data_IF_435517052822
#
_entry.id   IF_435517052822
#
_cell.length_a   1.000
_cell.length_b   1.000
_cell.length_c   1.000
_cell.angle_alpha   90.00
_cell.angle_beta   90.00
_cell.angle_gamma   90.00
#
_symmetry.space_group_name_H-M   'P 1'
#
loop_
_entity.id
_entity.type
_entity.pdbx_description
1 polymer ?
#
# COMPACT_ATOMS: atom_id res chain seq x y z
N UNK A 1 23.36 27.29 -6.02
CA UNK A 1 22.90 26.99 -6.91
C UNK A 1 23.96 25.57 -7.05
N UNK A 2 23.04 24.32 -7.40
CA UNK A 2 23.93 23.15 -7.46
C UNK A 2 24.73 23.34 -8.64
N UNK A 3 25.78 22.78 -8.94
CA UNK A 3 26.59 22.09 -9.98
C UNK A 3 25.75 21.69 -11.17
N UNK A 4 26.60 21.44 -12.51
CA UNK A 4 25.58 21.38 -13.86
C UNK A 4 25.79 19.39 -13.51
N UNK A 5 26.71 19.00 -13.00
CA UNK A 5 26.58 17.57 -12.89
C UNK A 5 26.01 16.83 -11.80
N UNK A 6 25.69 17.73 -10.87
CA UNK A 6 25.08 17.26 -9.36
C UNK A 6 23.82 16.21 -10.00
N UNK A 7 23.64 15.18 -9.62
CA UNK A 7 22.91 14.26 -9.19
C UNK A 7 21.27 15.08 -8.96
N UNK A 8 20.44 14.72 -9.39
CA UNK A 8 18.94 15.18 -9.16
C UNK A 8 18.29 14.15 -8.85
N UNK A 9 18.15 13.13 -9.71
CA UNK A 9 17.20 11.88 -9.99
C UNK A 9 18.42 10.58 -9.63
N UNK A 10 18.24 10.06 -8.75
CA UNK A 10 19.28 9.30 -8.36
C UNK A 10 19.12 7.49 -9.03
N UNK A 11 17.24 7.36 -9.02
CA UNK A 11 16.91 6.37 -9.43
C UNK A 11 16.97 6.47 -11.12
N UNK A 12 17.08 7.24 -11.46
CA UNK A 12 17.39 7.74 -13.22
C UNK A 12 18.77 7.96 -13.66
N UNK A 13 19.76 8.02 -12.50
CA UNK A 13 21.19 8.59 -12.88
C UNK A 13 20.74 9.93 -13.39
N UNK A 14 20.19 11.05 -13.18
CA UNK A 14 19.62 12.30 -13.83
C UNK A 14 20.79 13.57 -13.25
N UNK A 15 21.16 14.14 -14.21
CA UNK A 15 21.90 15.54 -13.51
C UNK A 15 20.90 16.48 -13.77
N UNK A 16 21.86 17.84 -12.97
CA UNK A 16 20.58 18.85 -12.86
C UNK A 16 20.92 19.75 -14.67
N UNK A 17 21.77 19.13 -15.35
CA UNK A 17 22.24 19.90 -16.54
C UNK A 17 21.26 18.99 -17.71
N UNK A 18 21.25 17.47 -17.06
CA UNK A 18 20.64 17.29 -18.30
C UNK A 18 18.93 17.27 -18.07
N UNK A 19 18.46 17.94 -17.03
CA UNK A 19 17.22 18.17 -16.68
C UNK A 19 17.06 19.23 -17.38
N UNK A 20 17.68 20.41 -16.97
CA UNK A 20 17.70 22.12 -17.56
C UNK A 20 17.56 22.36 -18.72
N UNK A 21 18.50 21.67 -19.37
CA UNK A 21 19.30 21.38 -20.88
C UNK A 21 17.30 20.69 -21.62
N UNK A 22 16.68 19.53 -20.84
CA UNK A 22 15.24 19.48 -21.71
C UNK A 22 14.19 20.04 -21.47
N UNK A 23 14.37 20.96 -20.16
CA UNK A 23 13.48 22.26 -20.55
C UNK A 23 13.68 23.05 -21.22
N UNK A 24 14.88 23.71 -21.43
CA UNK A 24 15.29 24.76 -22.46
C UNK A 24 14.82 24.59 -23.57
N UNK A 25 15.55 23.44 -24.21
CA UNK A 25 15.42 22.69 -25.56
C UNK A 25 14.05 22.16 -26.20
N UNK A 26 13.06 21.64 -25.07
CA UNK A 26 11.94 21.21 -25.51
C UNK A 26 10.45 22.12 -25.30
N UNK A 27 11.09 23.74 -24.26
CA UNK A 27 10.35 24.49 -23.72
C UNK A 27 9.05 23.63 -22.90
N UNK A 28 9.57 23.10 -21.78
CA UNK A 28 8.84 22.35 -20.92
C UNK A 28 8.65 23.59 -19.88
N UNK A 29 7.09 23.17 -19.91
CA UNK A 29 6.80 24.37 -18.80
C UNK A 29 6.05 23.59 -17.56
N UNK A 30 5.64 22.80 -17.30
CA UNK A 30 5.33 21.29 -16.50
C UNK A 30 6.08 20.44 -15.78
N UNK A 31 5.28 20.23 -14.77
CA UNK A 31 6.79 18.60 -13.93
C UNK A 31 5.73 17.36 -14.88
N UNK A 32 5.30 17.51 -15.88
CA UNK A 32 4.46 16.40 -16.12
C UNK A 32 4.95 16.47 -17.58
N UNK A 33 5.27 17.21 -18.18
CA UNK A 33 6.27 17.92 -19.19
C UNK A 33 7.84 16.99 -19.07
N UNK A 34 8.55 16.99 -18.07
CA UNK A 34 9.89 16.80 -17.71
C UNK A 34 9.99 15.28 -17.47
N UNK A 35 8.76 14.85 -16.73
CA UNK A 35 8.62 13.54 -16.50
C UNK A 35 8.56 12.81 -17.73
N UNK A 36 7.98 12.87 -18.46
CA UNK A 36 7.18 12.64 -20.33
C UNK A 36 8.71 12.24 -20.77
N UNK A 37 9.25 13.63 -20.45
CA UNK A 37 11.06 13.92 -21.46
C UNK A 37 12.06 13.34 -20.94
N UNK A 38 11.93 13.51 -19.58
CA UNK A 38 13.45 13.26 -18.92
C UNK A 38 13.17 11.94 -18.28
N UNK A 39 12.03 11.30 -17.12
CA UNK A 39 12.00 10.12 -16.93
C UNK A 39 12.15 10.35 -14.87
N UNK A 40 13.01 12.08 -14.95
CA UNK A 40 12.80 12.56 -13.86
C UNK A 40 11.52 12.45 -13.44
N UNK A 41 11.56 12.34 -11.44
CA UNK A 41 10.49 12.57 -10.66
C UNK A 41 9.31 11.14 -11.32
N UNK A 42 9.41 10.85 -12.36
CA UNK A 42 8.45 9.67 -12.12
C UNK A 42 8.61 8.37 -12.23
N UNK A 43 9.80 7.75 -11.49
CA UNK A 43 10.22 6.12 -10.77
C UNK A 43 9.83 6.43 -9.20
N UNK A 44 10.31 6.82 -8.55
CA UNK A 44 10.29 7.14 -6.85
C UNK A 44 10.01 8.51 -6.30
N UNK A 45 9.94 9.48 -7.59
CA UNK A 45 9.27 10.77 -7.19
C UNK A 45 10.28 11.70 -6.08
N UNK A 46 11.42 10.99 -5.56
CA UNK A 46 12.14 11.54 -4.64
C UNK A 46 12.43 12.96 -4.89
N UNK A 47 13.11 13.45 -6.28
CA UNK A 47 13.37 14.67 -7.02
C UNK A 47 13.23 15.47 -7.33
N UNK A 48 11.53 15.24 -7.09
CA UNK A 48 10.07 15.92 -7.30
C UNK A 48 10.43 17.64 -7.01
N UNK A 49 10.21 17.87 -5.95
CA UNK A 49 10.74 19.12 -5.16
C UNK A 49 12.10 19.89 -5.84
N UNK A 50 13.38 19.22 -6.28
CA UNK A 50 14.28 19.69 -7.10
C UNK A 50 14.04 19.72 -8.47
N UNK A 51 13.12 19.20 -9.10
CA UNK A 51 12.49 19.51 -10.63
C UNK A 51 11.29 20.63 -10.40
N UNK A 52 10.97 20.87 -9.31
CA UNK A 52 9.79 21.83 -9.49
C UNK A 52 10.57 23.03 -9.13
N UNK A 53 11.79 23.00 -8.36
CA UNK A 53 12.91 24.52 -8.28
C UNK A 53 13.46 24.71 -9.51
N UNK A 54 13.66 23.63 -10.39
CA UNK A 54 13.96 23.78 -11.50
C UNK A 54 13.87 24.40 -12.96
N UNK A 55 12.32 23.89 -12.75
CA UNK A 55 11.21 24.50 -13.36
C UNK A 55 10.96 26.20 -12.62
N UNK A 56 10.97 26.37 -11.76
CA UNK A 56 10.98 28.08 -10.73
C UNK A 56 12.23 28.54 -11.42
N UNK A 57 13.65 28.43 -11.14
CA UNK A 57 14.34 28.90 -11.87
C UNK A 57 14.47 29.15 -13.36
N UNK A 58 13.87 28.78 -14.34
CA UNK A 58 13.83 28.84 -15.64
C UNK A 58 12.58 29.62 -16.29
N UNK A 59 11.35 29.00 -15.54
CA UNK A 59 10.00 29.83 -15.70
C UNK A 59 9.63 31.08 -14.75
N UNK A 60 10.29 31.90 -13.91
CA UNK A 60 10.10 32.37 -12.64
C UNK A 60 8.83 32.02 -12.56
N UNK A 61 7.74 33.17 -12.42
CA UNK A 61 6.60 33.84 -12.37
C UNK A 61 5.99 32.97 -13.33
N UNK A 62 6.00 32.67 -14.40
CA UNK A 62 5.17 32.44 -15.56
C UNK A 62 5.09 30.40 -15.13
N UNK A 63 5.72 29.83 -14.15
CA UNK A 63 5.54 28.47 -13.59
C UNK A 63 4.40 28.60 -12.48
N UNK A 64 3.38 28.56 -12.69
CA UNK A 64 2.13 28.53 -11.91
C UNK A 64 1.88 26.74 -11.83
N UNK A 65 2.05 25.96 -10.39
CA UNK A 65 1.62 25.06 -9.90
C UNK A 65 -0.21 25.17 -10.21
N UNK A 66 -0.35 23.89 -10.83
CA UNK A 66 -2.19 23.68 -10.98
C UNK A 66 -2.70 23.79 -9.72
N UNK A 67 -3.94 24.88 -9.34
CA UNK A 67 -4.14 25.22 -8.17
C UNK A 67 -4.78 24.06 -7.37
N UNK A 68 -5.55 22.98 -8.86
CA UNK A 68 -6.12 22.29 -8.37
C UNK A 68 -5.41 20.77 -9.52
N UNK A 69 -4.94 19.65 -8.60
CA UNK A 69 -4.15 18.91 -9.10
C UNK A 69 -5.46 17.88 -9.97
N UNK A 70 -5.01 17.51 -11.19
CA UNK A 70 -6.24 16.34 -11.48
C UNK A 70 -5.98 15.55 -11.38
N UNK A 71 -6.10 14.33 -11.34
CA UNK A 71 -6.36 12.53 -10.78
C UNK A 71 -5.32 12.31 -11.97
N UNK A 72 -5.37 12.45 -13.67
CA UNK A 72 -4.94 12.36 -14.18
C UNK A 72 -5.61 13.10 -15.80
N UNK A 73 -4.48 13.17 -16.41
CA UNK A 73 -4.98 13.31 -17.98
C UNK A 73 -6.57 13.16 -18.77
N UNK A 74 -7.26 12.38 -18.04
CA UNK A 74 -8.38 11.51 -18.48
C UNK A 74 -9.61 12.45 -17.37
N UNK A 75 -9.21 13.63 -16.86
CA UNK A 75 -10.43 14.52 -16.42
C UNK A 75 -9.61 15.87 -15.34
N UNK A 76 -10.59 16.50 -15.65
CA UNK A 76 -10.27 17.88 -14.90
C UNK A 76 -10.54 17.64 -13.03
N UNK A 77 -10.74 16.73 -12.28
CA UNK A 77 -11.27 16.55 -11.10
C UNK A 77 -9.84 16.03 -10.46
N UNK A 78 -10.03 16.85 -9.26
CA UNK A 78 -9.20 16.26 -8.26
C UNK A 78 -9.25 14.95 -7.29
N UNK A 79 -8.79 14.06 -6.99
CA UNK A 79 -8.96 12.76 -5.78
C UNK A 79 -9.54 13.30 -4.96
N UNK A 80 -9.97 14.34 -4.63
CA UNK A 80 -11.01 14.85 -3.36
C UNK A 80 -12.25 14.78 -4.17
N UNK A 81 -12.63 15.58 -5.17
CA UNK A 81 -13.66 15.78 -5.68
C UNK A 81 -14.44 14.41 -6.55
N UNK A 82 -13.97 13.39 -6.84
CA UNK A 82 -13.90 12.27 -7.59
C UNK A 82 -14.39 11.38 -6.31
N UNK A 83 -13.86 11.08 -5.22
CA UNK A 83 -14.13 10.96 -4.03
C UNK A 83 -15.55 10.93 -3.43
N UNK A 84 -15.74 12.35 -3.26
CA UNK A 84 -16.87 13.41 -3.06
C UNK A 84 -18.11 13.21 -3.47
N UNK A 85 -18.01 13.40 -5.20
CA UNK A 85 -18.93 13.04 -6.14
C UNK A 85 -19.55 11.44 -6.32
N UNK A 86 -18.59 10.40 -6.64
CA UNK A 86 -18.82 9.10 -6.01
C UNK A 86 -20.06 9.19 -5.06
N UNK A 87 -20.29 9.83 -3.63
CA UNK A 87 -20.91 9.44 -2.53
C UNK A 87 -22.06 10.31 -2.95
N UNK A 88 -21.62 11.56 -3.42
CA UNK A 88 -22.98 12.65 -3.94
C UNK A 88 -23.93 12.24 -5.02
N UNK A 89 -23.77 11.45 -5.58
CA UNK A 89 -24.24 10.76 -7.03
C UNK A 89 -24.50 9.38 -7.24
N UNK A 90 -24.50 8.99 -5.45
CA UNK A 90 -23.96 7.28 -5.38
C UNK A 90 -23.73 6.45 -6.31
N UNK A 91 -22.58 7.01 -7.42
CA UNK A 91 -22.19 5.87 -8.65
C UNK A 91 -21.49 4.92 -7.60
N UNK A 92 -21.98 4.04 -8.58
CA UNK A 92 -21.40 1.83 -7.77
C UNK A 92 -20.73 1.46 -8.85
N UNK A 93 -20.53 1.90 -10.00
CA UNK A 93 -19.49 1.48 -10.57
C UNK A 93 -18.40 2.35 -11.58
N UNK A 94 -16.96 1.55 -11.93
CA UNK A 94 -16.38 2.70 -12.87
C UNK A 94 -16.48 3.02 -13.86
N UNK A 95 -17.52 1.94 -15.04
CA UNK A 95 -18.34 3.21 -16.21
C UNK A 95 -19.18 3.50 -15.84
N UNK A 96 -20.03 3.79 -14.69
CA UNK A 96 -21.36 5.01 -14.28
C UNK A 96 -20.22 5.82 -14.28
N UNK A 97 -19.40 5.88 -13.17
CA UNK A 97 -18.37 7.14 -12.73
C UNK A 97 -18.19 7.71 -13.71
N UNK A 98 -17.37 7.19 -14.94
CA UNK A 98 -16.52 7.69 -15.87
C UNK A 98 -18.06 8.30 -16.98
N UNK A 99 -19.40 7.92 -17.17
CA UNK A 99 -19.69 8.51 -17.78
C UNK A 99 -20.25 9.79 -17.13
N UNK A 100 -20.86 9.57 -16.16
CA UNK A 100 -21.59 10.56 -15.31
C UNK A 100 -20.51 11.78 -14.76
N UNK A 101 -19.30 11.52 -14.36
CA UNK A 101 -17.86 12.33 -14.32
C UNK A 101 -17.38 12.87 -15.54
N UNK A 102 -17.92 12.64 -16.61
CA UNK A 102 -17.78 13.07 -18.17
C UNK A 102 -16.03 12.50 -18.77
N UNK A 103 -15.92 11.47 -18.22
CA UNK A 103 -14.27 11.38 -18.49
C UNK A 103 -14.05 11.45 -19.25
N UNK A 104 -12.87 11.74 -19.80
CA UNK A 104 -11.92 11.86 -21.87
C UNK A 104 -12.09 10.42 -22.09
N UNK A 105 -11.72 9.61 -21.54
CA UNK A 105 -11.42 7.85 -21.83
C UNK A 105 -12.87 6.77 -21.66
N UNK A 106 -13.06 6.14 -21.95
CA UNK A 106 -14.19 5.34 -21.33
C UNK A 106 -13.25 4.49 -20.75
N UNK A 107 -12.13 3.84 -21.36
CA UNK A 107 -11.02 3.13 -20.64
C UNK A 107 -10.49 3.69 -19.53
N UNK A 108 -10.28 4.83 -19.40
CA UNK A 108 -9.72 5.34 -18.23
C UNK A 108 -8.14 4.97 -18.86
N UNK A 109 -6.88 4.98 -17.66
CA UNK A 109 -6.12 5.11 -17.75
C UNK A 109 -5.33 3.91 -16.67
N UNK A 110 -3.94 3.76 -16.98
CA UNK A 110 -3.29 3.01 -15.62
C UNK A 110 -3.45 3.84 -14.28
N UNK A 111 -3.41 4.95 -14.49
CA UNK A 111 -3.69 6.01 -12.80
C UNK A 111 -4.56 6.12 -12.59
N UNK A 112 -6.03 6.50 -13.05
CA UNK A 112 -7.45 6.43 -12.50
C UNK A 112 -8.09 5.06 -12.58
N UNK A 113 -7.78 3.80 -13.18
CA UNK A 113 -8.57 2.72 -13.06
C UNK A 113 -8.40 2.40 -11.51
N UNK A 114 -6.90 1.84 -11.32
CA UNK A 114 -7.20 1.70 -9.87
C UNK A 114 -7.36 2.48 -9.05
N UNK A 115 -7.22 4.04 -9.17
CA UNK A 115 -7.54 4.56 -8.10
C UNK A 115 -9.60 4.96 -8.08
N UNK A 116 -9.90 4.47 -8.82
CA UNK A 116 -11.09 4.74 -9.43
C UNK A 116 -11.90 3.43 -8.39
N UNK A 117 -11.33 2.15 -8.94
CA UNK A 117 -11.46 0.86 -8.06
C UNK A 117 -11.26 1.21 -6.55
N UNK A 118 -10.32 1.81 -5.88
CA UNK A 118 -9.88 1.66 -4.34
C UNK A 118 -11.13 2.75 -3.91
N UNK A 119 -11.19 4.02 -4.94
CA UNK A 119 -12.55 4.48 -3.63
C UNK A 119 -13.88 4.27 -3.94
N UNK A 120 -14.28 3.27 -5.06
CA UNK A 120 -15.73 2.58 -4.72
C UNK A 120 -15.58 1.55 -3.61
N UNK A 121 -14.26 0.50 -3.71
CA UNK A 121 -14.19 -0.29 -2.10
C UNK A 121 -14.42 0.83 -1.26
N UNK A 122 -13.74 1.24 -1.07
CA UNK A 122 -14.08 2.09 -0.04
C UNK A 122 -15.71 2.99 0.25
N UNK A 123 -15.97 3.31 -0.62
CA UNK A 123 -17.42 4.01 -0.30
C UNK A 123 -18.22 3.09 -0.31
N UNK A 124 -18.45 1.89 -1.31
CA UNK A 124 -19.17 0.75 -1.52
C UNK A 124 -19.07 -0.05 -0.48
N UNK A 125 -18.30 -0.61 0.49
CA UNK A 125 -18.40 -2.06 1.35
C UNK A 125 -19.57 -3.21 0.93
N UNK A 126 -19.52 -4.55 0.32
CA UNK A 126 -20.39 -5.55 -0.01
C UNK A 126 -21.21 -5.00 -1.06
N UNK A 127 -21.28 -3.71 -1.97
CA UNK A 127 -22.29 -3.31 -3.06
C UNK A 127 -20.76 -3.21 -3.98
N UNK A 128 -19.94 -2.80 -4.21
CA UNK A 128 -18.88 -2.87 -4.97
C UNK A 128 -18.30 -3.72 -5.49
N UNK A 129 -18.20 -4.46 -6.46
CA UNK A 129 -17.78 -5.76 -7.17
C UNK A 129 -15.93 -5.70 -7.51
N UNK A 130 -14.93 -5.63 -6.95
CA UNK A 130 -13.56 -5.35 -7.13
C UNK A 130 -13.41 -5.77 -8.52
N UNK A 131 -12.54 -4.49 -9.15
CA UNK A 131 -12.23 -4.71 -10.57
C UNK A 131 -10.60 -4.90 -10.55
N UNK A 132 -10.54 -6.76 -11.12
CA UNK A 132 -9.00 -7.11 -10.69
C UNK A 132 -8.31 -6.58 -12.40
N UNK A 133 -8.70 -6.33 -12.65
CA UNK A 133 -8.40 -5.63 -14.24
C UNK A 133 -7.81 -4.12 -13.63
N UNK A 134 -8.27 -3.45 -13.09
CA UNK A 134 -8.11 -2.44 -12.27
C UNK A 134 -6.54 -2.44 -11.26
N UNK A 135 -6.57 -3.46 -11.07
CA UNK A 135 -5.79 -3.61 -10.06
C UNK A 135 -3.86 -4.08 -10.97
N UNK A 136 -2.73 -3.39 -10.05
CA UNK A 136 -1.93 -3.35 -10.50
C UNK A 136 -1.19 -5.21 -10.35
N UNK A 137 -0.24 -5.32 -11.65
CA UNK A 137 -0.46 -7.47 -11.80
C UNK A 137 0.10 -7.66 -10.20
N UNK A 138 0.85 -7.34 -9.48
CA UNK A 138 1.29 -7.37 -8.09
C UNK A 138 -0.08 -7.94 -7.11
N UNK A 139 -0.72 -6.88 -6.94
CA UNK A 139 -2.25 -7.09 -6.26
C UNK A 139 -3.01 -7.57 -7.42
N UNK A 140 -3.33 -7.76 -8.27
CA UNK A 140 -3.86 -8.98 -9.01
C UNK A 140 -3.93 -10.21 -9.24
N UNK A 141 -2.43 -10.93 -9.19
CA UNK A 141 -2.33 -11.92 -8.79
C UNK A 141 -1.34 -12.52 -7.42
N UNK A 142 -1.59 -11.66 -6.87
CA UNK A 142 -1.37 -11.50 -4.89
C UNK A 142 0.66 -12.24 -4.82
N UNK A 143 1.09 -11.40 -6.13
CA UNK A 143 2.61 -12.18 -5.83
C UNK A 143 3.56 -10.97 -6.55
N UNK A 144 4.52 -11.03 -5.93
CA UNK A 144 5.12 -9.91 -6.67
C UNK A 144 6.35 -10.14 -7.49
N UNK A 145 5.78 -9.41 -9.35
CA UNK A 145 6.59 -9.66 -10.44
C UNK A 145 8.13 -9.05 -10.25
N UNK A 146 9.13 -9.91 -10.31
CA UNK A 146 10.40 -9.12 -10.54
C UNK A 146 11.13 -9.19 -12.03
N UNK A 147 12.45 -8.74 -11.60
CA UNK A 147 13.02 -8.45 -12.95
C UNK A 147 13.27 -9.36 -14.48
N UNK A 148 13.39 -10.81 -14.01
CA UNK A 148 13.12 -11.62 -14.74
C UNK A 148 12.20 -12.12 -15.15
N UNK A 149 10.85 -11.50 -14.76
CA UNK A 149 9.15 -11.88 -15.15
C UNK A 149 8.94 -12.68 -14.16
N UNK A 150 9.71 -13.82 -13.27
CA UNK A 150 9.35 -14.42 -12.07
C UNK A 150 8.16 -13.72 -10.98
N UNK A 151 8.20 -14.52 -10.19
CA UNK A 151 7.10 -14.04 -9.47
C UNK A 151 7.81 -14.37 -7.98
N UNK A 152 7.63 -13.60 -6.70
CA UNK A 152 7.45 -14.15 -5.39
C UNK A 152 6.08 -14.05 -4.53
N UNK A 153 6.42 -15.22 -3.70
CA UNK A 153 5.29 -15.08 -2.91
C UNK A 153 5.77 -15.24 -1.35
N UNK A 154 5.27 -14.62 -0.66
CA UNK A 154 5.30 -14.02 1.15
C UNK A 154 3.87 -14.63 1.47
N UNK A 155 3.82 -16.31 2.10
CA UNK A 155 3.00 -16.67 3.37
C UNK A 155 2.74 -15.26 4.41
N UNK A 156 1.25 -15.69 4.88
CA UNK A 156 1.44 -14.65 6.53
C UNK A 156 1.95 -15.42 7.12
N UNK A 157 2.65 -14.81 8.30
CA UNK A 157 2.97 -15.34 9.56
C UNK A 157 2.57 -14.48 10.66
N UNK A 158 1.58 -14.64 10.89
CA UNK A 158 0.69 -13.62 12.07
C UNK A 158 1.91 -13.21 13.08
N UNK A 159 2.04 -11.90 13.27
CA UNK A 159 3.00 -11.50 14.29
C UNK A 159 4.29 -11.92 14.11
N UNK A 160 4.71 -12.47 13.13
CA UNK A 160 5.89 -12.94 12.93
C UNK A 160 6.26 -14.14 13.06
N UNK A 161 5.38 -15.03 14.11
CA UNK A 161 5.16 -16.23 14.72
C UNK A 161 5.22 -17.85 13.55
N UNK A 162 5.55 -18.64 13.85
CA UNK A 162 5.43 -19.78 12.98
C UNK A 162 5.52 -21.18 13.87
N UNK A 163 4.95 -22.15 13.19
CA UNK A 163 5.12 -23.55 13.67
C UNK A 163 6.46 -24.60 12.68
N UNK A 164 7.09 -25.23 13.32
CA UNK A 164 8.11 -26.15 12.75
C UNK A 164 6.81 -27.37 11.31
N UNK A 165 5.60 -27.32 11.62
CA UNK A 165 5.23 -27.65 10.57
C UNK A 165 4.81 -26.25 9.36
N UNK A 166 4.71 -25.52 9.28
CA UNK A 166 4.64 -24.37 8.55
C UNK A 166 5.78 -24.23 7.92
N UNK A 167 7.05 -24.31 8.51
CA UNK A 167 8.32 -23.99 8.23
C UNK A 167 8.71 -25.57 7.14
N UNK A 168 7.97 -26.62 7.73
CA UNK A 168 8.88 -27.69 7.00
C UNK A 168 7.45 -27.35 5.45
N UNK A 169 6.43 -27.28 5.45
CA UNK A 169 5.11 -26.88 4.51
C UNK A 169 6.85 -25.75 3.36
N UNK A 170 6.91 -24.86 3.99
CA UNK A 170 7.55 -23.59 3.30
C UNK A 170 8.82 -24.51 2.46
N UNK A 171 9.37 -25.39 3.26
CA UNK A 171 10.92 -26.06 3.07
C UNK A 171 10.39 -26.83 1.68
N UNK A 172 9.07 -27.99 1.42
CA UNK A 172 8.88 -28.73 0.66
C UNK A 172 8.18 -28.23 -0.47
N UNK A 173 7.70 -26.59 -0.05
CA UNK A 173 7.29 -26.05 -0.93
C UNK A 173 8.24 -26.03 -2.10
N UNK A 174 9.60 -25.12 -1.60
CA UNK A 174 11.01 -24.72 -2.40
C UNK A 174 11.49 -25.90 -2.75
N UNK A 175 11.63 -26.87 -2.79
CA UNK A 175 11.92 -28.29 -3.10
C UNK A 175 11.14 -28.52 -4.09
N UNK A 176 10.15 -28.57 -3.96
CA UNK A 176 8.82 -29.27 -4.93
C UNK A 176 8.93 -28.28 -6.41
N UNK A 177 8.88 -27.32 -5.93
CA UNK A 177 9.14 -26.00 -7.52
C UNK A 177 10.47 -25.66 -7.73
N UNK A 178 11.57 -26.09 -7.28
CA UNK A 178 12.89 -25.68 -7.70
C UNK A 178 13.04 -24.23 -7.07
N UNK A 179 12.83 -24.03 -6.10
CA UNK A 179 12.55 -22.25 -6.18
C UNK A 179 13.96 -21.58 -5.37
N UNK A 180 14.66 -20.66 -6.14
CA UNK A 180 16.18 -20.26 -6.01
C UNK A 180 16.39 -19.98 -5.08
N UNK A 181 15.67 -19.17 -4.44
CA UNK A 181 15.98 -18.28 -3.00
C UNK A 181 14.78 -17.81 -2.21
N UNK A 182 15.16 -18.10 -1.03
CA UNK A 182 14.51 -17.84 0.08
C UNK A 182 15.18 -16.90 1.00
N UNK A 183 14.30 -16.20 1.42
CA UNK A 183 14.63 -14.68 2.11
C UNK A 183 13.85 -14.19 3.06
N UNK A 184 14.43 -14.23 4.38
CA UNK A 184 13.47 -13.65 5.59
C UNK A 184 13.47 -12.11 5.17
N UNK A 185 12.30 -11.02 5.56
CA UNK A 185 12.02 -9.95 4.90
C UNK A 185 12.20 -9.00 6.78
N UNK A 186 12.48 -7.55 6.37
CA UNK A 186 12.11 -7.18 7.83
C UNK A 186 10.70 -7.26 8.50
N UNK A 187 9.32 -7.67 7.47
CA UNK A 187 8.41 -7.87 8.54
C UNK A 187 8.29 -8.99 9.01
N UNK A 188 9.60 -9.90 9.34
CA UNK A 188 9.28 -10.76 9.98
C UNK A 188 8.59 -12.18 9.38
N UNK A 189 8.77 -12.23 7.77
CA UNK A 189 8.11 -13.26 7.12
C UNK A 189 9.06 -13.44 6.05
N UNK A 190 8.44 -14.85 5.40
CA UNK A 190 9.89 -15.69 4.60
C UNK A 190 9.20 -15.28 3.17
N UNK A 191 9.88 -14.80 2.17
CA UNK A 191 9.84 -14.79 1.17
C UNK A 191 10.58 -15.47 -0.04
N UNK A 192 9.57 -16.16 -1.01
CA UNK A 192 10.10 -16.79 -1.78
C UNK A 192 10.14 -16.48 -3.44
N UNK A 193 11.53 -16.25 -3.72
CA UNK A 193 11.48 -16.11 -5.23
C UNK A 193 12.10 -16.31 -6.48
N UNK A 194 11.63 -16.17 -7.27
CA UNK A 194 11.82 -17.19 -8.44
C UNK A 194 10.63 -17.94 -9.09
N UNK A 195 9.47 -18.04 -8.95
CA UNK A 195 8.60 -18.73 -9.29
C UNK A 195 7.54 -18.60 -10.44
N UNK A 196 7.52 -18.97 -11.45
CA UNK A 196 7.03 -19.00 -12.65
C UNK A 196 5.39 -18.52 -12.81
N UNK A 197 4.92 -17.57 -13.10
CA UNK A 197 3.75 -17.28 -12.91
C UNK A 197 2.93 -18.13 -12.94
N UNK A 198 2.75 -19.32 -14.17
CA UNK A 198 2.17 -20.21 -14.12
C UNK A 198 1.86 -21.26 -13.10
N UNK A 199 3.13 -21.65 -12.43
CA UNK A 199 3.21 -22.34 -11.31
C UNK A 199 2.25 -21.57 -9.48
N UNK A 200 2.04 -20.42 -9.61
CA UNK A 200 1.33 -19.89 -8.98
C UNK A 200 0.47 -20.55 -7.94
N UNK A 201 -0.78 -21.04 -8.46
CA UNK A 201 -1.90 -21.51 -7.95
C UNK A 201 -1.54 -22.75 -7.87
N UNK A 202 -0.73 -23.55 -7.84
CA UNK A 202 0.11 -25.03 -7.62
C UNK A 202 0.78 -24.54 -6.21
N UNK A 203 1.95 -23.66 -6.22
CA UNK A 203 2.53 -23.08 -4.77
C UNK A 203 1.70 -23.12 -4.11
N UNK A 204 0.71 -22.23 -4.55
CA UNK A 204 -0.66 -21.59 -3.48
C UNK A 204 -0.87 -23.16 -2.70
N UNK A 205 -1.75 -23.39 -3.72
CA UNK A 205 -2.29 -25.09 -3.18
C UNK A 205 -1.79 -25.83 -2.19
N UNK A 206 -0.45 -26.29 -2.29
CA UNK A 206 0.26 -26.64 -1.17
C UNK A 206 0.71 -25.85 -0.06
N UNK A 207 0.86 -24.66 0.00
CA UNK A 207 0.72 -23.92 1.62
C UNK A 207 -0.72 -23.21 1.98
N UNK A 208 -1.76 -23.55 1.23
CA UNK A 208 -2.71 -23.63 1.95
C UNK A 208 -3.45 -24.81 2.47
N UNK A 209 -2.93 -25.85 1.87
CA UNK A 209 -3.03 -27.16 3.02
C UNK A 209 -2.64 -26.98 4.36
N UNK A 210 -1.25 -26.74 4.35
CA UNK A 210 -0.41 -26.00 5.74
C UNK A 210 -0.65 -24.71 6.52
N UNK A 211 -2.36 -24.22 6.11
CA UNK A 211 -2.77 -23.13 6.53
C UNK A 211 -2.52 -21.41 6.49
N UNK A 212 -1.13 -21.83 5.66
CA UNK A 212 -0.63 -20.63 4.99
C UNK A 212 -1.63 -19.68 4.19
N UNK A 213 -1.43 -18.77 4.44
CA UNK A 213 -2.95 -17.72 3.61
C UNK A 213 -1.61 -16.40 2.81
N UNK A 214 -2.14 -16.18 2.31
CA UNK A 214 -1.85 -14.36 1.45
C UNK A 214 -1.43 -13.72 2.13
N UNK A 215 -0.01 -13.51 2.17
CA UNK A 215 0.78 -12.52 3.40
C UNK A 215 0.47 -11.14 2.42
N UNK A 216 -0.33 -11.04 1.56
CA UNK A 216 -0.67 -9.81 0.89
C UNK A 216 0.54 -8.82 0.53
N UNK A 217 1.35 -9.13 0.81
CA UNK A 217 3.36 -8.58 0.41
C UNK A 217 3.22 -7.19 -0.45
N UNK A 218 1.93 -7.11 -1.27
CA UNK A 218 2.97 -6.13 -2.48
C UNK A 218 1.51 -5.32 -2.49
N UNK A 219 0.08 -5.95 -1.94
CA UNK A 219 -1.30 -4.72 -1.66
C UNK A 219 -1.03 -3.45 -1.29
N UNK A 220 -2.05 -2.42 -1.83
CA UNK A 220 -2.23 -1.51 -1.40
C UNK A 220 -3.33 -1.87 0.08
N UNK A 221 -2.73 -2.61 0.80
CA UNK A 221 -3.43 -2.85 2.31
C UNK A 221 -2.27 -3.10 3.28
N UNK A 222 -3.23 -3.66 3.95
CA UNK A 222 -2.24 -3.99 5.35
C UNK A 222 -1.43 -5.00 5.20
N UNK A 223 0.07 -5.02 4.95
CA UNK A 223 0.83 -5.89 4.58
C UNK A 223 1.67 -6.49 5.85
N UNK A 224 1.74 -6.00 7.28
CA UNK A 224 2.52 -7.14 8.47
C UNK A 224 1.97 -5.83 9.82
N UNK A 225 2.29 -6.59 10.39
CA UNK A 225 2.20 -6.15 11.89
C UNK A 225 3.66 -6.84 12.71
N UNK A 226 4.49 -6.14 12.43
CA UNK A 226 5.89 -6.67 13.28
C UNK A 226 5.64 -6.77 14.72
N UNK A 227 6.24 -7.65 15.35
CA UNK A 227 6.14 -7.73 16.87
C UNK A 227 8.12 -8.00 17.10
N UNK A 228 7.24 -7.42 18.84
CA UNK A 228 8.79 -8.16 19.57
C UNK A 228 8.11 -9.33 20.64
N UNK A 229 9.51 -10.13 20.90
CA UNK A 229 8.88 -10.89 21.52
C UNK A 229 7.92 -10.94 23.20
N UNK A 230 8.04 -9.35 23.26
CA UNK A 230 6.76 -9.07 24.53
C UNK A 230 7.41 -9.23 25.40
N UNK A 231 6.21 -9.49 26.95
CA UNK A 231 6.56 -9.57 27.99
C UNK A 231 6.65 -11.29 28.26
N UNK A 232 6.21 -12.25 27.57
CA UNK A 232 6.07 -13.70 26.89
C UNK A 232 7.64 -14.19 27.86
N UNK A 233 8.54 -13.22 26.62
CA UNK A 233 10.33 -14.00 26.87
C UNK A 233 10.93 -12.42 27.30
N UNK A 234 10.32 -11.75 26.79
CA UNK A 234 12.03 -10.59 27.20
C UNK A 234 11.62 -10.31 28.78
N UNK A 235 12.61 -10.06 29.27
CA UNK A 235 12.93 -9.49 30.75
C UNK A 235 12.65 -8.36 30.81
N UNK A 236 12.32 -7.31 30.10
CA UNK A 236 11.94 -5.52 29.60
C UNK A 236 10.95 -5.48 29.42
N UNK A 237 9.81 -6.70 28.71
CA UNK A 237 8.93 -6.73 28.60
C UNK A 237 7.48 -6.16 29.33
N UNK A 238 6.79 -4.87 29.38
CA UNK A 238 5.53 -4.51 29.83
C UNK A 238 4.66 -5.07 29.71
N UNK A 239 4.55 -5.16 28.35
CA UNK A 239 3.22 -6.12 28.01
C UNK A 239 3.39 -6.75 26.73
N UNK A 240 2.51 -7.73 26.39
CA UNK A 240 2.77 -8.88 25.52
C UNK A 240 2.25 -8.49 24.16
N UNK A 241 3.48 -7.87 23.34
CA UNK A 241 3.18 -7.31 22.20
C UNK A 241 2.75 -7.73 21.20
N UNK A 242 3.22 -9.77 21.20
CA UNK A 242 3.07 -10.62 20.21
C UNK A 242 1.80 -10.85 20.52
N UNK A 243 0.84 -11.09 21.11
CA UNK A 243 -0.19 -11.28 21.67
C UNK A 243 -1.36 -10.25 20.72
N UNK A 244 -1.01 -8.76 21.13
CA UNK A 244 -1.48 -7.98 20.46
C UNK A 244 -1.15 -7.53 18.87
N UNK A 245 -0.02 -7.69 18.41
CA UNK A 245 0.14 -8.21 17.30
C UNK A 245 -0.28 -8.75 16.27
N UNK A 246 -0.33 -9.77 16.79
CA UNK A 246 -1.29 -11.20 16.01
C UNK A 246 -3.14 -10.43 15.60
N UNK A 247 -3.35 -10.03 17.27
CA UNK A 247 -4.85 -9.76 17.25
C UNK A 247 -4.91 -8.81 16.24
N UNK A 248 -4.20 -7.42 16.37
CA UNK A 248 -4.16 -6.37 14.83
C UNK A 248 -4.08 -7.43 13.64
N UNK A 249 -3.28 -8.06 13.24
CA UNK A 249 -3.12 -8.38 12.00
C UNK A 249 -4.21 -9.16 11.55
N UNK A 250 -4.85 -10.14 12.64
CA UNK A 250 -5.89 -10.88 12.16
C UNK A 250 -6.96 -10.20 12.08
N UNK A 251 -7.32 -9.13 12.91
CA UNK A 251 -8.54 -7.85 12.68
C UNK A 251 -8.16 -6.70 11.63
N UNK A 252 -7.15 -6.71 10.64
CA UNK A 252 -7.11 -5.77 9.90
C UNK A 252 -6.27 -6.04 8.32
N UNK A 253 -5.88 -7.41 8.47
CA UNK A 253 -5.79 -8.33 6.95
C UNK A 253 -6.60 -8.25 6.55
N UNK A 254 -6.60 -8.01 4.93
CA UNK A 254 -7.77 -8.26 4.16
C UNK A 254 -7.92 -6.36 3.61
N UNK A 255 -7.79 -5.75 4.53
CA UNK A 255 -8.41 -4.46 4.34
C UNK A 255 -8.24 -3.44 3.29
N UNK A 256 -8.49 -3.45 2.45
CA UNK A 256 -7.63 -2.01 1.07
C UNK A 256 -7.79 -0.67 1.84
N UNK A 257 -6.82 -0.37 1.70
CA UNK A 257 -5.79 1.47 2.01
C UNK A 257 -5.46 1.92 0.76
N UNK A 258 -5.42 3.05 1.02
CA UNK A 258 -4.51 4.27 -0.15
C UNK A 258 -3.65 3.44 -0.80
N UNK A 259 -2.58 3.63 0.29
CA UNK A 259 -1.08 2.85 -0.06
C UNK A 259 -1.01 1.40 1.05
N UNK A 260 0.09 0.87 0.26
CA UNK A 260 0.60 0.13 1.66
C UNK A 260 0.98 0.50 3.24
N UNK A 261 0.34 0.15 4.06
CA UNK A 261 0.26 0.09 5.62
C UNK A 261 1.69 -1.19 6.33
N UNK A 262 2.41 -0.67 6.85
CA UNK A 262 3.13 -1.45 8.16
C UNK A 262 2.95 -1.02 9.28
N UNK A 263 2.59 -2.20 10.29
CA UNK A 263 2.42 -1.98 11.61
C UNK A 263 3.42 -2.83 12.27
N UNK A 264 3.58 -2.30 13.54
CA UNK A 264 4.42 -3.06 14.80
C UNK A 264 3.46 -2.39 15.86
N UNK A 265 3.95 -3.52 17.24
CA UNK A 265 3.83 -3.75 18.19
C UNK A 265 4.66 -4.20 18.98
N UNK A 266 5.29 -3.24 20.04
CA UNK A 266 6.66 -3.33 20.61
C UNK A 266 6.04 -2.95 22.30
N UNK A 267 6.39 -4.45 23.00
CA UNK A 267 6.07 -4.88 24.50
C UNK A 267 6.83 -3.61 24.98
N UNK A 268 7.54 -2.80 24.91
CA UNK A 268 8.37 -1.96 26.04
C UNK A 268 8.62 -0.99 24.95
N UNK A 269 9.20 0.48 25.84
CA UNK A 269 9.47 1.79 25.04
C UNK A 269 11.24 1.15 24.10
N UNK A 270 11.71 -0.08 24.28
CA UNK A 270 12.97 0.07 23.63
C UNK A 270 12.54 -0.11 22.17
N UNK A 271 11.50 -0.18 21.82
CA UNK A 271 10.84 -0.46 20.28
C UNK A 271 11.88 -1.22 19.45
N UNK A 272 11.81 -2.19 20.32
CA UNK A 272 12.40 -3.46 19.04
C UNK A 272 11.98 -3.95 17.77
N UNK A 273 10.37 -3.36 17.72
CA UNK A 273 9.30 -3.41 16.66
C UNK A 273 9.43 -2.64 15.65
N UNK A 274 10.43 -1.72 15.87
CA UNK A 274 10.42 -0.18 15.41
C UNK A 274 9.25 0.56 15.44
N UNK A 275 8.25 0.47 16.09
CA UNK A 275 6.75 0.64 15.66
C UNK A 275 6.72 2.32 15.78
N UNK A 276 7.66 3.18 16.35
CA UNK A 276 7.68 4.72 15.96
C UNK A 276 8.05 5.41 14.56
N UNK A 277 8.39 3.94 13.19
CA UNK A 277 8.47 4.71 12.49
C UNK A 277 7.71 3.64 11.34
N UNK A 278 6.57 2.97 11.90
CA UNK A 278 5.66 2.31 11.37
C UNK A 278 4.59 3.20 10.58
N UNK A 279 3.62 2.88 9.79
CA UNK A 279 2.39 3.55 9.18
C UNK A 279 1.43 3.65 10.82
N UNK A 280 1.52 3.08 11.50
CA UNK A 280 0.71 3.11 12.48
C UNK A 280 1.56 2.16 13.39
N UNK A 281 2.07 2.65 14.84
CA UNK A 281 2.62 1.68 15.92
C UNK A 281 1.78 1.52 17.12
N UNK A 282 1.94 0.43 17.92
CA UNK A 282 1.90 0.78 19.34
C UNK A 282 2.99 0.29 20.24
N UNK A 283 3.14 1.45 20.93
CA UNK A 283 4.31 0.93 22.13
C UNK A 283 3.76 0.74 23.69
N UNK A 284 3.87 -0.42 24.22
CA UNK A 284 3.64 -0.71 25.19
C UNK A 284 4.15 -0.57 26.51
N UNK A 285 3.67 0.50 27.47
CA UNK A 285 4.24 0.67 28.45
C UNK A 285 3.22 -0.17 30.11
N UNK A 286 3.88 -0.13 30.93
CA UNK A 286 3.08 -0.45 32.42
C UNK A 286 1.49 0.02 32.27
N UNK A 287 1.57 1.35 32.48
CA UNK A 287 0.15 1.94 32.45
C UNK A 287 -0.30 1.36 31.17
N UNK A 288 -0.50 0.79 29.97
CA UNK A 288 -1.02 1.02 29.08
C UNK A 288 -0.74 0.64 27.76
N UNK A 289 -1.20 1.30 26.70
CA UNK A 289 -0.55 1.34 25.23
C UNK A 289 -0.89 2.77 24.57
N UNK A 290 0.77 3.54 23.90
CA UNK A 290 0.66 4.61 23.20
C UNK A 290 0.41 3.91 21.83
N UNK A 291 -0.37 4.61 21.27
CA UNK A 291 -0.74 4.59 19.68
C UNK A 291 -0.23 5.44 18.71
N UNK A 292 0.71 5.10 17.89
CA UNK A 292 1.54 5.93 16.69
C UNK A 292 0.84 5.84 15.81
N UNK A 293 1.28 7.20 15.45
CA UNK A 293 0.56 7.13 13.51
C UNK A 293 1.64 7.62 12.58
N UNK A 294 1.29 7.63 11.20
CA UNK A 294 1.81 8.80 10.31
C UNK A 294 3.48 9.01 10.45
N UNK A 295 3.83 7.38 10.60
CA UNK A 295 5.99 7.40 10.11
C UNK A 295 5.79 6.64 9.27
N UNK A 296 7.38 6.72 9.10
CA UNK A 296 8.02 6.22 7.36
C UNK A 296 9.24 5.73 7.48
N UNK A 297 9.59 4.73 6.79
CA UNK A 297 11.14 4.19 7.04
C UNK A 297 11.46 4.20 5.50
N UNK A 298 11.04 4.42 4.75
CA UNK A 298 11.01 4.67 3.10
C UNK A 298 12.09 5.48 2.05
N UNK A 299 11.09 6.23 1.35
CA UNK A 299 12.64 6.81 0.61
C UNK A 299 12.19 8.48 1.51
N UNK A 300 11.52 8.58 2.34
CA UNK A 300 11.35 9.71 3.72
C UNK A 300 11.28 8.44 4.75
N UNK A 301 12.36 9.20 5.55
CA UNK A 301 12.25 8.85 7.32
C UNK A 301 11.51 9.71 7.70
N UNK A 302 10.49 9.26 8.39
CA UNK A 302 9.08 10.03 8.95
C UNK A 302 8.90 9.42 10.85
N UNK A 303 9.33 10.20 11.88
CA UNK A 303 8.80 9.70 13.32
C UNK A 303 7.19 9.59 12.76
N UNK A 304 6.70 8.85 13.99
CA UNK A 304 5.72 8.95 13.99
C UNK A 304 5.05 10.13 15.04
N UNK A 305 3.68 10.56 14.59
CA UNK A 305 2.92 11.16 15.85
C UNK A 305 2.28 10.54 16.75
N UNK A 306 2.49 10.88 18.39
CA UNK A 306 1.04 10.14 19.12
C UNK A 306 0.08 10.34 18.66
N UNK A 307 -0.80 9.62 18.61
CA UNK A 307 -2.03 9.59 18.77
C UNK A 307 -2.84 9.74 19.86
N UNK A 308 -2.83 8.80 20.69
CA UNK A 308 -3.48 8.91 22.20
C UNK A 308 -2.85 8.06 22.91
N UNK A 309 -2.89 7.55 24.05
CA UNK A 309 -3.05 6.50 25.48
C UNK A 309 -3.97 5.68 25.21
N UNK A 310 -4.00 4.43 25.69
CA UNK A 310 -5.61 3.69 26.34
C UNK A 310 -4.55 2.70 27.20
N UNK A 311 -5.60 2.27 27.65
CA UNK A 311 -5.62 1.29 28.95
C UNK A 311 -4.92 -0.14 28.71
N UNK A 312 -6.07 -0.60 27.57
CA UNK A 312 -6.08 -1.58 27.32
C UNK A 312 -6.06 -2.13 25.94
N UNK A 313 -6.38 -3.65 25.53
CA UNK A 313 -5.73 -3.89 23.91
C UNK A 313 -7.42 -3.75 23.03
N UNK A 314 -8.13 -3.84 23.25
CA UNK A 314 -9.70 -3.85 22.94
C UNK A 314 -9.68 -2.16 22.32
N UNK A 315 -9.47 -1.16 23.32
CA UNK A 315 -9.12 0.30 22.76
C UNK A 315 -7.90 0.61 22.29
N UNK A 316 -6.97 -0.46 22.07
CA UNK A 316 -5.51 -0.09 21.05
C UNK A 316 -6.20 -0.25 19.81
N UNK A 317 -6.77 -1.43 19.73
CA UNK A 317 -7.56 -1.93 18.28
C UNK A 317 -8.86 -1.77 17.92
N UNK A 318 -9.45 -0.61 18.66
CA UNK A 318 -10.46 0.36 18.16
C UNK A 318 -9.52 1.70 17.82
N UNK A 319 -8.90 2.34 18.45
CA UNK A 319 -8.36 3.57 18.17
C UNK A 319 -7.83 3.55 16.76
N UNK A 320 -6.89 2.10 16.58
CA UNK A 320 -6.28 1.42 15.33
C UNK A 320 -6.82 1.75 14.47
N UNK A 321 -8.35 0.86 14.43
CA UNK A 321 -8.92 0.72 13.13
C UNK A 321 -9.95 1.75 12.73
N UNK A 322 -9.77 3.03 13.93
CA UNK A 322 -10.83 4.37 13.80
C UNK A 322 -9.77 5.26 12.50
N UNK A 323 -8.46 4.90 13.04
CA UNK A 323 -7.61 5.91 12.43
C UNK A 323 -7.13 5.27 11.13
N UNK A 324 -7.09 3.40 11.06
CA UNK A 324 -7.01 3.21 9.38
C UNK A 324 -8.08 4.02 8.76
N UNK A 325 -9.56 3.48 9.20
CA UNK A 325 -10.73 3.86 8.71
C UNK A 325 -10.90 5.40 8.04
N UNK A 326 -10.48 6.20 8.89
CA UNK A 326 -10.47 7.44 8.46
C UNK A 326 -9.46 7.53 7.55
N UNK A 327 -8.22 7.11 7.16
CA UNK A 327 -7.22 7.17 6.27
C UNK A 327 -7.55 6.72 4.82
N UNK A 328 -8.42 5.37 5.48
CA UNK A 328 -9.51 4.60 4.15
C UNK A 328 -10.36 6.02 3.46
N UNK A 329 -11.04 6.66 4.27
CA UNK A 329 -11.81 7.49 3.86
C UNK A 329 -11.35 8.80 3.49
N UNK A 330 -10.42 9.39 3.52
CA UNK A 330 -9.34 10.22 3.03
C UNK A 330 -8.47 10.75 2.49
N UNK A 331 -7.53 9.30 2.23
CA UNK A 331 -6.56 9.13 1.03
C UNK A 331 -6.38 9.17 0.03
N UNK A 332 -5.56 9.90 -0.47
CA UNK A 332 -5.81 10.00 -2.11
C UNK A 332 -4.75 8.36 -2.55
N UNK A 333 -5.68 7.75 -3.73
CA UNK A 333 -4.54 6.07 -3.56
C UNK A 333 -3.11 6.96 -4.37
N UNK A 334 -2.76 5.70 -3.37
CA UNK A 334 -0.89 5.72 -3.90
C UNK A 334 -0.59 7.05 -2.52
N UNK A 335 -1.47 7.50 -1.74
CA UNK A 335 -0.67 8.59 -0.70
C UNK A 335 -0.84 8.01 0.40
N UNK A 336 0.60 7.84 0.93
CA UNK A 336 1.01 7.23 2.50
C UNK A 336 0.33 8.01 3.33
N UNK A 337 0.26 7.17 4.85
CA UNK A 337 -0.36 7.81 5.66
C UNK A 337 0.15 8.86 6.09
N UNK A 338 1.32 8.91 5.94
CA UNK A 338 2.41 10.22 6.97
C UNK A 338 1.95 11.45 6.01
N UNK A 339 1.70 11.02 4.51
CA UNK A 339 1.81 12.28 3.18
C UNK A 339 0.03 12.69 3.51
N UNK A 340 -1.04 11.49 4.10
CA UNK A 340 -2.14 12.22 4.33
C UNK A 340 -1.83 12.84 5.17
N UNK A 341 -1.26 12.75 6.32
CA UNK A 341 -1.45 13.44 7.95
C UNK A 341 -0.98 15.03 7.51
N UNK A 342 -0.44 14.72 6.82
CA UNK A 342 0.57 16.32 6.86
C UNK A 342 -1.04 17.36 5.61
N UNK A 343 -1.23 16.36 5.08
CA UNK A 343 -2.17 17.47 4.25
C UNK A 343 -3.17 17.38 4.65
N UNK A 344 -4.07 16.59 5.67
CA UNK A 344 -5.10 16.58 6.62
C UNK A 344 -5.04 17.74 7.88
N UNK A 345 -3.58 17.65 8.60
CA UNK A 345 -3.48 18.18 9.78
C UNK A 345 -3.33 17.14 11.09
N UNK A 346 -2.65 16.66 11.63
CA UNK A 346 -2.46 15.83 12.48
C UNK A 346 -3.32 16.46 14.03
N UNK A 347 -3.97 17.19 14.24
CA UNK A 347 -4.47 17.93 15.37
C UNK A 347 -6.08 17.45 14.53
N UNK A 348 -6.74 18.02 13.36
CA UNK A 348 -8.02 17.35 12.70
C UNK A 348 -7.77 16.11 13.01
N UNK A 349 -6.99 14.99 12.49
CA UNK A 349 -6.99 13.40 12.54
C UNK A 349 -7.05 13.63 14.54
N UNK A 350 -6.53 13.87 15.06
CA UNK A 350 -6.68 13.69 16.86
C UNK A 350 -7.76 14.19 17.35
N UNK A 351 -8.91 15.01 16.85
CA UNK A 351 -10.05 15.55 17.02
C UNK A 351 -11.02 14.40 16.61
N UNK A 352 -10.85 14.03 15.23
CA UNK A 352 -12.23 13.11 14.34
C UNK A 352 -11.51 11.90 15.07
N UNK A 353 -10.34 10.93 15.83
CA UNK A 353 -9.93 10.07 16.67
C UNK A 353 -10.10 9.73 18.10
N UNK A 354 -9.70 10.99 18.40
CA UNK A 354 -9.16 10.78 20.11
C UNK A 354 -10.40 11.26 20.58
N UNK A 355 -10.68 12.80 20.27
CA UNK A 355 -11.48 13.70 21.48
C UNK A 355 -12.84 13.84 21.39
N UNK A 356 -13.45 13.22 19.37
CA UNK A 356 -14.31 12.77 19.15
C UNK A 356 -14.76 11.51 19.31
N UNK A 357 -14.75 10.41 20.97
CA UNK A 357 -15.30 9.15 21.06
C UNK A 357 -16.64 8.86 20.57
N UNK A 358 -17.44 9.67 19.97
CA UNK A 358 -18.26 8.97 18.99
C UNK A 358 -18.09 9.26 17.58
N UNK A 359 -17.50 9.75 16.88
CA UNK A 359 -16.97 9.43 15.64
C UNK A 359 -16.04 8.05 15.57
N UNK A 360 -15.19 8.45 16.60
CA UNK A 360 -14.09 7.04 16.61
C UNK A 360 -14.96 5.78 16.90
N UNK A 361 -15.81 5.75 17.80
CA UNK A 361 -17.08 4.29 17.28
C UNK A 361 -17.30 4.24 15.92
N UNK A 362 -18.05 4.85 15.43
CA UNK A 362 -19.01 5.44 13.89
C UNK A 362 -17.54 4.41 13.02
N UNK A 363 -16.23 5.05 13.06
CA UNK A 363 -15.45 4.67 12.09
C UNK A 363 -14.87 3.37 12.37
N UNK A 364 -15.12 2.96 13.69
CA UNK A 364 -14.70 1.63 14.25
C UNK A 364 -15.58 0.22 13.49
N UNK A 365 -16.98 1.07 13.52
CA UNK A 365 -17.71 0.05 12.78
C UNK A 365 -18.26 0.35 11.99
N UNK A 366 -18.00 1.59 11.02
CA UNK A 366 -17.02 1.04 9.20
C UNK A 366 -16.50 0.25 9.17
N UNK A 367 -15.51 0.22 9.98
CA UNK A 367 -14.21 -0.81 9.53
C UNK A 367 -14.33 -2.28 9.60
N UNK A 368 -15.16 -2.46 10.84
CA UNK A 368 -16.14 -3.74 11.25
C UNK A 368 -16.76 -4.14 10.20
N UNK A 369 -17.80 -3.09 9.67
CA UNK A 369 -19.10 -3.68 8.44
C UNK A 369 -18.04 -3.96 7.06
N UNK A 370 -16.72 -3.37 6.86
CA UNK A 370 -16.20 -3.40 5.57
C UNK A 370 -15.58 -4.88 5.72
N UNK A 371 -14.72 -5.13 6.36
CA UNK A 371 -13.96 -6.12 7.00
C UNK A 371 -14.93 -7.21 6.98
N UNK A 372 -15.80 -7.53 7.15
CA UNK A 372 -16.97 -8.96 6.83
C UNK A 372 -17.03 -9.28 5.23
N UNK A 373 -16.98 -8.74 4.28
CA UNK A 373 -16.34 -8.89 2.92
C UNK A 373 -15.09 -8.46 2.10
N UNK A 374 -13.77 -8.45 2.67
CA UNK A 374 -12.65 -7.90 2.21
C UNK A 374 -11.82 -9.22 3.04
N UNK A 375 -11.98 -9.60 4.05
CA UNK A 375 -11.22 -10.82 4.60
C UNK A 375 -11.43 -12.11 4.01
N UNK A 376 -11.12 -12.27 2.76
CA UNK A 376 -11.28 -13.39 1.89
C UNK A 376 -9.53 -13.93 1.42
N UNK A 377 -9.19 -14.93 1.32
CA UNK A 377 -7.69 -15.54 1.21
C UNK A 377 -8.14 -15.44 -0.37
N UNK A 378 -7.50 -14.96 -0.93
CA UNK A 378 -7.43 -14.24 -2.63
C UNK A 378 -7.17 -15.91 -2.98
N UNK A 379 -6.39 -17.03 -2.40
CA UNK A 379 -6.01 -18.06 -2.80
C UNK A 379 -6.94 -19.14 -2.93
N UNK A 380 -7.76 -19.17 -1.82
CA UNK A 380 -8.54 -20.29 -1.83
C UNK A 380 -9.62 -20.42 -2.80
N UNK A 381 -9.86 -19.51 -3.73
CA UNK A 381 -10.76 -19.35 -4.51
C UNK A 381 -9.81 -20.03 -5.89
N UNK A 382 -8.83 -19.57 -5.78
CA UNK A 382 -7.92 -19.17 -7.39
C UNK A 382 -7.88 -21.13 -7.43
N UNK A 383 -6.96 -21.39 -6.07
CA UNK A 383 -6.71 -23.07 -6.05
C UNK A 383 -7.59 -23.56 -6.53
N UNK A 384 -9.17 -23.76 -6.50
CA UNK A 384 -10.28 -24.51 -7.05
C UNK A 384 -10.58 -24.09 -8.26
N UNK A 385 -9.85 -22.75 -9.02
CA UNK A 385 -10.05 -22.53 -10.61
C UNK A 385 -10.59 -21.02 -10.63
N UNK A 386 -10.69 -20.38 -9.68
CA UNK A 386 -11.15 -19.06 -10.52
C UNK A 386 -9.76 -18.43 -10.88
N UNK A 387 -10.57 -17.31 -12.24
CA UNK A 387 -9.37 -16.81 -12.65
C UNK A 387 -8.29 -17.58 -13.48
N UNK A 388 -8.91 -19.09 -13.57
CA UNK A 388 -7.43 -19.97 -14.01
C UNK A 388 -6.61 -19.48 -15.41
N UNK A 389 -7.44 -18.42 -16.20
CA UNK A 389 -6.97 -17.70 -17.62
C UNK A 389 -5.96 -16.88 -17.27
N UNK A 390 -6.10 -16.12 -16.24
CA UNK A 390 -4.93 -15.43 -15.56
C UNK A 390 -3.50 -16.13 -15.60
N UNK A 391 -3.40 -17.55 -15.28
CA UNK A 391 -2.25 -18.12 -14.81
C UNK A 391 -1.79 -19.04 -16.52
N UNK A 392 -2.54 -18.97 -17.07
CA UNK A 392 -2.58 -19.91 -18.49
C UNK A 392 -1.54 -19.37 -19.08
N UNK A 393 0.00 -19.79 -19.89
CA UNK A 393 0.60 -19.52 -20.69
C UNK A 393 0.11 -18.69 -21.83
N UNK A 394 0.09 -17.30 -22.33
CA UNK A 394 0.13 -16.71 -23.58
C UNK A 394 0.29 -18.31 -24.90
N UNK A 395 -0.81 -17.86 -25.82
CA UNK A 395 -0.23 -19.11 -26.48
C UNK A 395 0.61 -18.28 -27.36
N UNK A 396 2.04 -18.99 -27.74
CA UNK A 396 2.57 -18.86 -28.60
C UNK A 396 1.93 -18.80 -30.17
N UNK A 397 1.81 -17.92 -30.85
CA UNK A 397 1.19 -17.57 -32.07
C UNK A 397 2.46 -18.24 -32.68
N UNK A 398 2.95 -19.06 -32.87
CA UNK A 398 4.33 -19.67 -34.02
C UNK A 398 4.29 -19.06 -35.29
N UNK A 399 5.38 -18.70 -35.34
CA UNK A 399 5.70 -17.69 -36.36
C UNK A 399 5.73 -18.28 -38.19
N UNK A 400 5.15 -19.80 -38.41
CA UNK A 400 4.45 -20.30 -38.84
C UNK A 400 3.17 -20.18 -40.00
N UNK A 401 3.42 -19.23 -40.48
CA UNK A 401 2.08 -19.21 -41.46
C UNK A 401 2.23 -17.53 -42.34
N UNK A 402 3.29 -16.71 -42.44
CA UNK A 402 3.59 -15.69 -43.18
C UNK A 402 4.68 -15.98 -43.90
N UNK A 403 4.82 -16.84 -44.93
CA UNK A 403 5.82 -17.27 -45.60
C UNK A 403 5.57 -17.43 -47.32
#
# INVERSE_FOLDING_TARGET
SLPEDAEICGCNGLTKGVIRKAIDEKNLSTLEEVRACTRASASCGSCTGLVEQLLLLRLGDSYQPAEVKPLCGCTELSHSDVRRLISAHNLKTIPELMQALEWKSSGGCAKCRPALNYYLLAAWPGEYVDDNQSRFINERVHANIQKDGTYSVVPRMWGGVTSAAELRAIADVVDKFNIPTVKVTGGQRIDMLGIDKEELPAVWADLNEAGLVSGHAYGKAIRTVKTCVGKEWCRFGAQDSTRLGIRLEKFLWGSWTPAKVKMAVSGCPRNCAEATCKDVGVVCVESGYDIHFAGAAGMEVRETELLGHVDNEDDAIEMVAAVIQLYREQGHYLERIHKWARRVGVDSIRDAVVDDAANRKALYARFVYAQKFYQVDPWEERVRGHDRHEFAPLKQLGTGELA
#
